data_IF_327543213154
#
_entry.id   IF_327543213154
#
_cell.length_a   1.000
_cell.length_b   1.000
_cell.length_c   1.000
_cell.angle_alpha   90.00
_cell.angle_beta   90.00
_cell.angle_gamma   90.00
#
_symmetry.space_group_name_H-M   'P 1'
#
loop_
_entity.id
_entity.type
_entity.pdbx_description
1 polymer ?
#
# COMPACT_ATOMS: atom_id res chain seq x y z
N UNK A 1 30.59 9.44 -11.68
CA UNK A 1 29.66 8.37 -11.06
C UNK A 1 28.17 8.33 -11.81
N UNK A 2 28.37 7.01 -12.51
CA UNK A 2 27.63 6.96 -13.83
C UNK A 2 26.26 6.92 -12.96
N UNK A 3 25.01 7.83 -12.91
CA UNK A 3 23.78 7.81 -12.66
C UNK A 3 22.86 6.88 -12.86
N UNK A 4 23.37 5.80 -13.08
CA UNK A 4 22.25 4.13 -13.28
C UNK A 4 21.22 4.43 -12.44
N UNK A 5 19.94 5.55 -12.61
CA UNK A 5 18.95 5.46 -12.08
C UNK A 5 18.44 4.11 -12.49
N UNK A 6 18.26 3.07 -11.04
CA UNK A 6 17.45 2.25 -10.49
C UNK A 6 15.91 2.05 -12.03
N UNK A 7 15.60 1.36 -12.23
CA UNK A 7 14.06 1.35 -12.90
C UNK A 7 13.19 1.80 -11.96
N UNK A 8 12.57 2.37 -12.30
CA UNK A 8 11.29 2.82 -11.49
C UNK A 8 10.08 2.11 -11.74
N UNK A 9 10.52 1.10 -12.79
CA UNK A 9 9.13 0.20 -13.39
C UNK A 9 8.75 -0.65 -12.36
N UNK A 10 7.66 -1.09 -12.05
CA UNK A 10 6.86 -1.59 -11.23
C UNK A 10 5.83 -2.96 -11.89
N UNK A 11 5.75 -4.09 -11.52
CA UNK A 11 5.16 -4.68 -12.47
C UNK A 11 3.70 -4.62 -12.67
N UNK A 12 3.01 -5.10 -13.64
CA UNK A 12 1.41 -4.42 -13.70
C UNK A 12 0.92 -2.93 -13.51
N UNK A 13 2.40 -2.00 -13.54
CA UNK A 13 1.94 -0.66 -13.38
C UNK A 13 2.14 0.17 -15.17
N UNK A 14 1.71 0.86 -15.44
CA UNK A 14 2.07 1.58 -16.11
C UNK A 14 3.01 2.58 -16.37
N UNK A 15 3.59 2.96 -17.64
CA UNK A 15 5.12 3.05 -17.72
C UNK A 15 4.78 4.88 -17.66
N UNK A 16 3.72 5.39 -17.35
CA UNK A 16 3.31 6.62 -17.55
C UNK A 16 2.42 6.93 -16.05
N UNK A 17 2.23 8.26 -15.62
CA UNK A 17 1.62 8.45 -14.27
C UNK A 17 0.11 7.76 -14.69
N UNK A 18 0.15 6.83 -13.30
CA UNK A 18 -1.46 6.17 -12.91
C UNK A 18 -2.33 7.20 -12.86
N UNK A 19 -3.28 7.10 -13.55
CA UNK A 19 -4.60 7.64 -12.64
C UNK A 19 -5.93 6.49 -12.27
N UNK A 20 -6.36 7.15 -11.27
CA UNK A 20 -7.29 6.19 -10.82
C UNK A 20 -8.25 6.61 -9.20
N UNK A 21 -8.89 5.82 -8.76
CA UNK A 21 -9.65 5.72 -8.01
C UNK A 21 -10.57 4.54 -6.84
N UNK A 22 -10.96 4.98 -5.65
CA UNK A 22 -11.53 4.59 -4.31
C UNK A 22 -12.96 4.06 -5.25
N UNK A 23 -13.27 2.71 -4.79
CA UNK A 23 -14.46 2.02 -5.57
C UNK A 23 -15.02 1.87 -3.55
N UNK A 24 -16.33 1.89 -3.77
CA UNK A 24 -17.30 1.23 -3.13
C UNK A 24 -18.02 0.16 -3.39
N UNK A 25 -17.78 -0.35 -4.48
CA UNK A 25 -18.42 -1.19 -5.45
C UNK A 25 -19.64 -0.87 -5.63
N UNK A 26 -20.18 0.40 -5.08
CA UNK A 26 -21.78 0.23 -5.85
C UNK A 26 -22.07 0.34 -6.98
N UNK A 27 -21.28 1.04 -8.09
CA UNK A 27 -21.18 1.02 -9.20
C UNK A 27 -20.59 -0.09 -9.73
N UNK A 28 -20.98 -0.90 -10.33
CA UNK A 28 -20.14 -2.49 -10.90
C UNK A 28 -20.11 -2.11 -12.20
N UNK A 29 -21.03 -1.03 -13.09
CA UNK A 29 -21.00 -0.89 -14.76
C UNK A 29 -19.22 0.16 -15.19
N UNK A 30 -18.59 0.91 -13.83
CA UNK A 30 -17.48 1.34 -13.78
C UNK A 30 -17.89 2.41 -14.64
N UNK A 31 -18.45 3.09 -15.07
CA UNK A 31 -18.83 4.26 -15.65
C UNK A 31 -17.98 5.42 -15.95
N UNK A 32 -17.64 5.82 -14.50
CA UNK A 32 -16.95 6.89 -14.33
C UNK A 32 -15.56 6.50 -14.87
N UNK A 33 -15.13 5.51 -14.34
CA UNK A 33 -13.24 5.01 -14.52
C UNK A 33 -13.09 4.51 -16.21
N UNK A 34 -14.45 4.39 -16.76
CA UNK A 34 -13.90 4.48 -18.35
C UNK A 34 -14.24 5.75 -18.52
N UNK A 35 -15.11 6.50 -18.24
CA UNK A 35 -15.65 7.92 -18.82
C UNK A 35 -13.59 8.86 -17.79
N UNK A 36 -13.07 8.51 -16.96
CA UNK A 36 -11.80 9.23 -16.52
C UNK A 36 -10.65 8.55 -17.23
N UNK A 37 -10.90 7.07 -17.99
CA UNK A 37 -9.80 6.79 -18.80
C UNK A 37 -8.88 6.26 -17.52
N UNK A 38 -9.13 5.84 -16.57
CA UNK A 38 -8.59 4.70 -15.35
C UNK A 38 -7.22 3.63 -16.05
N UNK A 39 -6.56 3.37 -15.11
CA UNK A 39 -5.68 3.10 -15.43
C UNK A 39 -5.39 2.10 -14.04
N UNK A 40 -5.93 2.35 -13.00
CA UNK A 40 -6.13 1.95 -11.69
C UNK A 40 -7.21 1.65 -11.11
N UNK A 41 -8.16 0.25 -10.44
CA UNK A 41 -9.02 0.96 -9.36
C UNK A 41 -8.64 0.79 -8.01
N UNK A 42 -8.78 0.40 -7.47
CA UNK A 42 -8.69 0.38 -6.02
C UNK A 42 -9.10 0.77 -5.09
N UNK A 43 -9.54 -0.82 -3.94
CA UNK A 43 -10.41 -0.75 -2.68
C UNK A 43 -9.04 -1.65 -1.60
N UNK A 44 -10.11 -1.36 -0.31
CA UNK A 44 -9.68 -2.26 0.78
C UNK A 44 -9.86 -3.76 0.21
N UNK A 45 -9.15 -4.87 0.94
CA UNK A 45 -9.51 -6.48 0.52
C UNK A 45 -10.43 -6.29 1.87
N UNK A 46 -11.05 -7.51 1.32
CA UNK A 46 -12.44 -8.50 2.58
C UNK A 46 -13.39 -7.02 2.95
N UNK A 47 -13.92 -6.81 4.48
CA UNK A 47 -14.55 -6.06 4.34
C UNK A 47 -14.42 -4.43 4.40
N UNK A 48 -13.19 -4.11 4.56
CA UNK A 48 -12.58 -2.54 4.68
C UNK A 48 -11.30 -2.69 4.60
N UNK A 49 -10.07 -4.06 4.76
CA UNK A 49 -9.35 -4.11 4.62
C UNK A 49 -8.48 -4.39 5.30
N UNK A 50 -9.22 -4.43 6.90
CA UNK A 50 -8.89 -4.87 8.22
C UNK A 50 -8.49 -6.65 8.51
N UNK A 51 -9.33 -6.79 7.42
CA UNK A 51 -9.61 -8.39 7.79
C UNK A 51 -10.84 -8.71 8.81
N UNK A 52 -10.94 -9.63 8.77
CA UNK A 52 -12.55 -9.69 9.72
C UNK A 52 -11.90 -10.29 11.11
N UNK A 53 -11.37 -9.59 12.36
CA UNK A 53 -10.68 -9.62 13.33
C UNK A 53 -11.27 -11.11 14.02
N UNK A 54 -10.53 -12.15 14.19
CA UNK A 54 -11.05 -13.57 14.79
C UNK A 54 -11.72 -14.52 14.19
N UNK A 55 -12.25 -14.17 12.81
CA UNK A 55 -12.86 -15.02 11.98
C UNK A 55 -12.29 -15.11 10.81
N UNK A 56 -12.38 -16.90 10.74
CA UNK A 56 -11.85 -17.18 9.43
C UNK A 56 -12.84 -16.64 8.05
N UNK A 57 -12.31 -15.68 6.99
CA UNK A 57 -13.42 -14.92 5.80
C UNK A 57 -13.28 -16.70 4.95
N UNK A 58 -14.10 -17.03 4.42
CA UNK A 58 -14.43 -18.23 3.44
C UNK A 58 -14.29 -17.61 2.18
N UNK A 59 -14.57 -16.36 1.46
CA UNK A 59 -14.11 -15.63 0.21
C UNK A 59 -14.11 -14.32 0.50
N UNK A 60 -13.34 -13.85 -0.09
CA UNK A 60 -13.07 -12.43 -0.08
C UNK A 60 -14.06 -11.89 -1.66
N UNK A 61 -14.62 -11.31 -1.48
CA UNK A 61 -15.64 -10.94 -2.36
C UNK A 61 -15.33 -9.24 -2.81
N UNK A 62 -14.70 -9.25 -2.05
CA UNK A 62 -14.22 -7.15 -2.51
C UNK A 62 -12.78 -7.09 -3.79
N UNK A 63 -12.01 -8.32 -3.16
CA UNK A 63 -11.27 -8.30 -4.49
C UNK A 63 -11.46 -9.35 -4.98
N UNK A 64 -12.45 -9.97 -5.18
CA UNK A 64 -13.00 -10.90 -6.62
C UNK A 64 -14.01 -9.57 -7.31
N UNK A 65 -14.42 -8.78 -7.04
CA UNK A 65 -15.22 -7.86 -7.72
C UNK A 65 -14.44 -6.86 -7.72
N UNK A 66 -13.19 -5.93 -7.50
CA UNK A 66 -12.14 -5.26 -7.63
C UNK A 66 -12.06 -5.65 -8.97
N UNK A 67 -10.82 -7.01 -8.81
CA UNK A 67 -10.59 -7.74 -9.80
C UNK A 67 -11.57 -7.79 -11.43
N UNK A 68 -12.84 -8.19 -11.04
CA UNK A 68 -14.12 -7.96 -12.12
C UNK A 68 -14.00 -6.89 -12.59
N UNK A 69 -14.17 -5.85 -11.95
CA UNK A 69 -14.35 -4.17 -12.02
C UNK A 69 -13.00 -3.36 -12.92
N UNK A 70 -12.22 -3.89 -12.88
CA UNK A 70 -10.62 -3.30 -12.91
C UNK A 70 -10.98 -4.53 -14.79
N UNK A 71 -11.55 -5.22 -15.02
CA UNK A 71 -11.24 -6.25 -16.04
C UNK A 71 -12.42 -5.60 -17.11
N UNK A 72 -13.55 -5.55 -16.30
CA UNK A 72 -14.63 -4.93 -17.10
C UNK A 72 -14.43 -3.74 -18.17
N UNK A 73 -13.77 -2.62 -16.90
CA UNK A 73 -13.15 -1.01 -17.48
C UNK A 73 -12.28 -0.98 -18.20
N UNK A 74 -11.09 -2.04 -17.79
CA UNK A 74 -10.54 -2.50 -19.47
C UNK A 74 -10.59 -2.76 -20.66
N UNK A 75 -11.18 -3.48 -20.69
CA UNK A 75 -12.40 -4.13 -22.11
C UNK A 75 -12.94 -2.53 -22.93
N UNK A 76 -13.09 -1.39 -22.16
CA UNK A 76 -13.86 -0.46 -22.20
C UNK A 76 -13.36 0.60 -22.75
N UNK A 77 -11.83 0.75 -21.94
CA UNK A 77 -10.94 1.76 -22.40
C UNK A 77 -9.92 1.16 -23.40
N UNK A 78 -9.62 0.11 -23.40
CA UNK A 78 -8.73 -0.55 -24.60
C UNK A 78 -7.51 -0.49 -24.05
N UNK A 79 -7.12 -0.04 -22.98
CA UNK A 79 -5.88 -0.14 -22.17
C UNK A 79 -5.68 -0.71 -20.47
N UNK A 80 -4.52 -1.46 -20.20
CA UNK A 80 -4.28 -1.37 -18.85
C UNK A 80 -5.18 -0.83 -18.16
N UNK A 81 -5.70 -1.66 -16.87
CA UNK A 81 -5.98 -1.15 -15.45
C UNK A 81 -6.11 -2.35 -14.70
N UNK A 82 -4.84 -2.00 -13.79
CA UNK A 82 -4.61 -2.88 -12.90
C UNK A 82 -5.39 -2.66 -11.87
N UNK A 83 -5.88 -3.68 -11.18
CA UNK A 83 -6.56 -3.36 -9.86
C UNK A 83 -5.84 -3.59 -8.28
N UNK A 84 -6.24 -2.60 -7.53
CA UNK A 84 -5.07 -2.23 -6.49
C UNK A 84 -5.71 -2.82 -4.91
N UNK A 85 -5.06 -3.21 -4.21
CA UNK A 85 -5.90 -4.14 -3.05
C UNK A 85 -5.37 -3.31 -1.83
N UNK A 86 -5.64 -2.88 -0.80
CA UNK A 86 -5.30 -2.47 0.36
C UNK A 86 -5.64 -3.58 1.24
N UNK A 87 -4.62 -3.78 2.08
CA UNK A 87 -4.62 -5.25 2.56
C UNK A 87 -3.89 -4.99 4.34
N UNK A 88 -4.50 -4.67 5.29
CA UNK A 88 -4.23 -4.48 6.91
C UNK A 88 -4.09 -6.40 7.48
N UNK A 89 -3.09 -6.44 6.96
CA UNK A 89 -2.21 -8.24 7.50
C UNK A 89 -2.15 -9.34 5.76
N UNK A 90 -1.31 -9.52 5.42
CA UNK A 90 -1.29 -11.12 4.89
C UNK A 90 -0.73 -12.51 6.15
N UNK A 91 -0.54 -12.10 7.23
CA UNK A 91 -0.22 -13.04 7.98
C UNK A 91 -1.47 -14.02 8.31
N UNK A 92 -0.75 -15.31 7.96
CA UNK A 92 -1.27 -16.31 8.24
C UNK A 92 -0.97 -16.53 9.92
N UNK A 93 -0.52 -15.42 10.47
CA UNK A 93 -0.04 -15.94 11.93
C UNK A 93 -1.08 -15.09 12.90
N UNK A 94 -2.11 -15.34 13.49
CA UNK A 94 -3.02 -15.29 14.51
C UNK A 94 -3.80 -13.97 14.26
N UNK A 95 -3.44 -13.25 13.46
CA UNK A 95 -4.06 -11.87 13.20
C UNK A 95 -4.80 -11.96 11.78
N UNK A 96 -5.82 -12.60 11.04
CA UNK A 96 -6.75 -12.76 9.81
C UNK A 96 -6.03 -13.47 9.03
N UNK A 97 -6.13 -14.88 8.81
CA UNK A 97 -5.32 -15.52 7.85
C UNK A 97 -5.99 -15.66 6.06
N UNK A 98 -6.64 -14.36 5.94
CA UNK A 98 -6.93 -14.08 4.66
C UNK A 98 -5.32 -14.05 3.60
N UNK A 99 -5.44 -14.48 2.41
CA UNK A 99 -4.37 -14.01 1.80
C UNK A 99 -5.39 -13.80 0.49
N UNK A 100 -6.11 -12.36 0.59
CA UNK A 100 -6.61 -11.70 -0.69
C UNK A 100 -5.81 -11.83 -2.21
N UNK A 101 -4.75 -12.09 -1.71
CA UNK A 101 -3.70 -11.79 -2.98
C UNK A 101 -3.68 -13.37 -3.44
N UNK A 102 -3.93 -14.79 -3.04
CA UNK A 102 -4.69 -15.64 -4.02
C UNK A 102 -5.76 -15.77 -4.98
N UNK A 103 -6.55 -14.65 -4.42
CA UNK A 103 -8.09 -14.54 -5.38
C UNK A 103 -7.63 -13.82 -6.61
N UNK A 104 -6.81 -12.97 -6.38
CA UNK A 104 -6.53 -12.23 -7.42
C UNK A 104 -6.42 -13.37 -8.57
N UNK A 105 -5.00 -13.59 -8.48
CA UNK A 105 -4.74 -15.00 -9.34
C UNK A 105 -5.55 -15.95 -9.69
N UNK A 106 -6.33 -16.04 -8.95
CA UNK A 106 -7.67 -17.39 -9.47
C UNK A 106 -8.68 -16.26 -10.45
N UNK A 107 -8.93 -15.16 -10.48
CA UNK A 107 -9.89 -14.33 -11.10
C UNK A 107 -8.92 -13.40 -11.91
N UNK A 108 -7.92 -12.88 -12.07
CA UNK A 108 -7.18 -11.64 -12.79
C UNK A 108 -6.96 -12.22 -14.92
N UNK A 109 -6.59 -13.69 -14.98
CA UNK A 109 -6.54 -14.28 -16.15
C UNK A 109 -5.02 -13.08 -16.67
N UNK A 110 -4.18 -12.39 -15.98
CA UNK A 110 -3.27 -11.82 -16.57
C UNK A 110 -1.90 -12.08 -16.01
N UNK A 111 -0.80 -12.42 -16.57
CA UNK A 111 0.28 -12.33 -15.91
C UNK A 111 0.70 -11.41 -14.40
N UNK A 112 0.41 -10.43 -14.55
CA UNK A 112 0.38 -9.49 -13.22
C UNK A 112 -1.43 -9.51 -12.89
N UNK A 113 -2.20 -10.52 -12.01
CA UNK A 113 -3.31 -10.35 -11.72
C UNK A 113 -4.20 -9.36 -10.38
N UNK A 114 -3.40 -8.61 -10.08
CA UNK A 114 -3.18 -7.23 -9.29
C UNK A 114 -2.38 -7.17 -8.18
N UNK A 115 -2.55 -5.43 -7.93
CA UNK A 115 -1.52 -5.24 -6.98
C UNK A 115 -1.71 -5.30 -5.64
N UNK A 116 -0.65 -5.24 -4.35
CA UNK A 116 -1.24 -5.12 -3.29
C UNK A 116 -0.28 -4.02 -2.57
N UNK A 117 -1.07 -2.99 -1.65
CA UNK A 117 -0.33 -1.95 -0.65
C UNK A 117 -0.99 -2.87 0.67
N UNK A 118 0.12 -3.55 1.40
CA UNK A 118 0.30 -4.48 2.24
C UNK A 118 1.04 -3.52 3.57
N UNK A 119 0.46 -3.45 4.99
CA UNK A 119 -0.41 -3.11 6.25
C UNK A 119 0.21 -1.54 5.93
N UNK A 120 -0.57 -1.06 5.80
CA UNK A 120 -0.29 0.37 6.31
C UNK A 120 -0.60 0.73 7.68
N UNK A 121 0.58 1.92 7.60
CA UNK A 121 0.82 2.62 8.95
C UNK A 121 1.51 1.13 9.65
N UNK A 122 1.98 0.33 9.32
CA UNK A 122 2.74 -0.58 10.69
C UNK A 122 4.04 -0.36 10.65
N UNK A 123 4.74 0.11 9.17
CA UNK A 123 6.15 0.27 9.01
C UNK A 123 6.36 1.55 10.14
N UNK A 124 5.59 2.40 9.51
CA UNK A 124 5.72 4.00 9.95
C UNK A 124 4.81 3.86 11.52
N UNK A 125 4.18 2.97 12.24
CA UNK A 125 4.03 2.91 13.66
C UNK A 125 5.18 2.45 14.59
N UNK A 126 5.80 1.08 13.74
CA UNK A 126 6.80 0.24 14.59
C UNK A 126 8.35 1.80 14.64
N UNK A 127 8.30 2.26 13.81
CA UNK A 127 9.23 3.44 13.77
C UNK A 127 9.06 4.21 15.19
N UNK A 128 7.92 5.12 14.91
CA UNK A 128 7.57 5.57 16.18
C UNK A 128 7.50 5.55 17.14
N UNK A 129 7.31 3.99 17.40
CA UNK A 129 7.35 3.50 19.04
C UNK A 129 8.40 2.91 19.02
N UNK A 130 10.22 3.24 18.15
CA UNK A 130 11.14 2.96 18.42
C UNK A 130 11.41 1.83 18.46
N UNK A 131 10.47 0.36 17.87
CA UNK A 131 10.67 -1.03 18.07
C UNK A 131 12.10 -1.37 17.36
N UNK A 132 12.89 -2.20 17.84
CA UNK A 132 13.96 -2.80 16.97
C UNK A 132 13.82 -3.56 16.26
N UNK A 133 14.19 -4.05 15.41
CA UNK A 133 14.30 -5.42 14.66
C UNK A 133 14.17 -6.98 15.42
N UNK A 134 14.80 -6.86 16.84
CA UNK A 134 14.48 -7.95 17.45
C UNK A 134 13.25 -8.05 18.07
N UNK A 135 12.60 -6.78 18.38
CA UNK A 135 11.23 -6.47 19.40
C UNK A 135 10.45 -8.11 18.85
N UNK A 136 10.35 -8.79 20.37
CA UNK A 136 9.77 -9.61 20.58
C UNK A 136 7.91 -9.55 19.49
N UNK A 137 7.87 -10.52 18.58
CA UNK A 137 6.95 -10.42 17.80
C UNK A 137 6.71 -12.05 17.10
N UNK A 138 5.95 -12.95 17.96
CA UNK A 138 5.68 -13.95 17.91
C UNK A 138 4.78 -13.72 16.29
N UNK A 139 5.30 -15.62 15.56
CA UNK A 139 5.06 -15.35 14.14
C UNK A 139 5.15 -16.82 13.72
N UNK A 140 5.82 -17.44 13.91
CA UNK A 140 6.25 -18.63 13.79
C UNK A 140 5.05 -19.82 13.75
N UNK A 141 4.35 -20.29 15.18
CA UNK A 141 3.27 -20.95 15.18
C UNK A 141 1.80 -20.27 14.41
N UNK A 142 1.62 -19.12 14.84
CA UNK A 142 0.43 -18.69 14.01
C UNK A 142 0.76 -18.82 12.34
N UNK A 143 1.84 -18.84 11.84
CA UNK A 143 2.30 -18.80 10.51
C UNK A 143 2.11 -20.43 10.31
N UNK A 144 2.24 -21.33 10.98
CA UNK A 144 1.78 -22.42 10.60
C UNK A 144 0.63 -23.38 10.32
N UNK A 145 -0.10 -22.85 11.65
CA UNK A 145 -1.54 -22.61 12.08
C UNK A 145 -2.18 -22.56 10.28
N UNK A 146 -2.15 -21.09 9.72
CA UNK A 146 -2.88 -20.83 8.68
C UNK A 146 -2.49 -21.47 7.39
N UNK A 147 -1.02 -22.24 7.30
CA UNK A 147 -0.83 -22.91 6.20
C UNK A 147 -1.42 -23.86 6.09
N UNK A 148 -1.77 -24.59 7.57
CA UNK A 148 -2.27 -25.75 7.36
C UNK A 148 -4.00 -25.65 6.96
N UNK A 149 -4.44 -24.40 7.65
CA UNK A 149 -5.54 -24.18 7.37
C UNK A 149 -6.41 -23.74 6.00
N UNK A 150 -5.47 -23.39 5.50
CA UNK A 150 -5.43 -22.86 3.92
C UNK A 150 -4.74 -24.19 2.78
N UNK A 151 -4.63 -25.36 3.69
CA UNK A 151 -3.88 -26.30 3.29
C UNK A 151 -2.47 -25.89 1.90
N UNK A 152 -1.72 -24.81 2.35
CA UNK A 152 -1.37 -24.35 1.92
C UNK A 152 0.24 -25.13 1.81
N UNK A 153 0.91 -26.08 0.70
CA UNK A 153 2.51 -26.75 1.28
C UNK A 153 3.17 -25.29 1.37
N UNK A 154 4.43 -25.39 2.13
CA UNK A 154 5.63 -24.61 2.25
C UNK A 154 6.25 -25.00 3.85
N UNK A 155 7.71 -24.78 3.57
CA UNK A 155 8.05 -25.16 5.19
C UNK A 155 8.61 -23.60 5.42
N UNK A 156 8.34 -23.30 6.45
CA UNK A 156 8.22 -21.97 6.81
C UNK A 156 10.17 -21.34 7.06
N UNK A 157 10.77 -20.78 6.71
CA UNK A 157 12.31 -20.77 6.62
C UNK A 157 12.78 -20.57 7.91
N UNK A 158 13.97 -21.02 8.39
CA UNK A 158 14.52 -21.10 9.14
C UNK A 158 14.61 -19.37 9.69
N UNK A 159 15.07 -18.72 9.08
CA UNK A 159 15.07 -17.44 9.12
C UNK A 159 14.46 -16.59 9.87
N UNK A 160 13.25 -17.04 9.58
CA UNK A 160 12.00 -16.37 10.14
C UNK A 160 11.71 -16.45 11.57
N UNK A 161 12.33 -15.53 12.37
CA UNK A 161 11.86 -15.44 13.97
C UNK A 161 10.69 -15.13 14.21
N UNK A 162 10.55 -15.48 15.88
CA UNK A 162 9.78 -14.64 16.45
C UNK A 162 10.11 -13.19 17.35
N UNK A 163 10.45 -12.10 16.02
CA UNK A 163 10.96 -10.92 16.23
C UNK A 163 9.82 -9.79 15.19
N UNK A 164 10.41 -8.73 15.19
CA UNK A 164 9.91 -7.82 14.20
C UNK A 164 10.23 -8.42 12.80
N UNK A 165 11.25 -7.77 12.76
CA UNK A 165 12.09 -8.97 11.56
C UNK A 165 11.97 -9.60 10.70
N UNK A 166 11.36 -10.75 11.52
CA UNK A 166 11.02 -12.22 11.04
C UNK A 166 9.28 -11.86 10.78
N UNK A 167 8.97 -11.17 11.40
CA UNK A 167 7.14 -10.90 11.14
C UNK A 167 7.51 -10.15 9.46
N UNK A 168 8.29 -9.61 9.20
CA UNK A 168 8.42 -8.75 8.23
C UNK A 168 8.76 -9.87 7.14
N UNK A 169 9.82 -10.47 7.07
CA UNK A 169 10.40 -11.49 6.30
C UNK A 169 9.29 -12.95 6.37
N UNK A 170 8.18 -12.91 7.40
CA UNK A 170 6.74 -13.98 7.34
C UNK A 170 6.21 -13.49 5.78
N UNK A 171 5.87 -12.20 6.05
CA UNK A 171 4.69 -11.47 4.94
C UNK A 171 5.40 -11.47 3.96
N UNK A 172 6.35 -11.15 3.39
CA UNK A 172 7.25 -11.11 2.25
C UNK A 172 7.53 -12.53 1.79
N UNK A 173 7.75 -13.55 2.67
CA UNK A 173 7.62 -14.91 1.71
C UNK A 173 5.95 -15.29 1.67
N UNK A 174 5.48 -15.53 2.49
CA UNK A 174 4.04 -15.89 2.37
C UNK A 174 3.33 -15.00 1.12
N UNK A 175 3.66 -14.25 0.97
CA UNK A 175 2.81 -13.31 -0.22
C UNK A 175 3.68 -14.07 -1.67
N UNK A 176 4.98 -14.61 -1.91
CA UNK A 176 5.39 -14.63 -3.00
C UNK A 176 5.28 -16.65 -2.58
N UNK A 177 5.28 -16.62 -1.92
CA UNK A 177 4.80 -18.66 -1.92
C UNK A 177 3.12 -19.26 -2.31
N UNK A 178 1.95 -18.00 -2.57
CA UNK A 178 0.92 -18.32 -2.77
C UNK A 178 0.30 -17.54 -3.93
N UNK A 179 1.38 -16.44 -3.87
CA UNK A 179 0.99 -15.60 -4.85
C UNK A 179 2.04 -14.82 -5.96
N UNK A 180 3.06 -15.90 -6.36
CA UNK A 180 4.10 -15.05 -7.03
C UNK A 180 4.55 -13.96 -7.84
N UNK A 181 3.21 -14.44 -8.45
CA UNK A 181 2.78 -13.40 -10.16
C UNK A 181 2.20 -11.82 -9.51
N UNK A 182 1.77 -11.81 -8.17
CA UNK A 182 1.24 -10.41 -7.68
C UNK A 182 2.49 -9.48 -7.78
N UNK A 183 2.59 -8.17 -7.81
CA UNK A 183 2.87 -7.19 -7.38
C UNK A 183 2.94 -7.17 -6.24
N UNK A 184 3.96 -6.64 -5.03
CA UNK A 184 3.40 -6.30 -3.74
C UNK A 184 4.15 -5.35 -3.38
N UNK A 185 3.67 -4.48 -1.94
CA UNK A 185 4.66 -3.10 -1.26
C UNK A 185 4.11 -3.14 -0.34
N UNK A 186 4.89 -2.59 0.62
CA UNK A 186 4.92 -2.29 1.76
C UNK A 186 3.96 -0.42 2.20
N UNK A 187 3.50 0.19 2.84
CA UNK A 187 3.17 1.51 3.08
C UNK A 187 3.98 1.52 4.35
N UNK A 188 4.33 3.13 4.19
CA UNK A 188 4.85 3.90 5.34
C UNK A 188 4.27 5.35 5.45
N UNK A 189 4.26 6.07 6.40
CA UNK A 189 3.17 7.37 6.39
C UNK A 189 4.59 8.20 6.62
N UNK A 190 4.40 9.94 5.76
CA UNK A 190 5.09 10.76 6.18
C UNK A 190 4.11 11.30 7.51
N UNK A 191 4.84 11.62 8.26
CA UNK A 191 3.41 12.23 9.61
C UNK A 191 3.55 13.43 9.62
N UNK A 192 2.41 14.62 9.39
CA UNK A 192 2.47 16.06 9.79
C UNK A 192 3.48 16.42 10.52
N UNK A 193 4.45 16.90 10.34
CA UNK A 193 4.99 17.68 11.25
C UNK A 193 4.97 19.53 11.67
N UNK A 194 4.33 19.32 12.27
CA UNK A 194 4.39 20.88 12.87
C UNK A 194 5.30 21.76 12.66
N UNK A 195 6.11 21.35 12.71
CA UNK A 195 8.22 21.93 12.92
C UNK A 195 8.60 21.54 11.51
N UNK A 196 9.46 22.75 11.17
CA UNK A 196 9.71 22.72 10.11
C UNK A 196 11.24 21.79 10.33
N UNK A 197 10.77 20.41 10.28
CA UNK A 197 11.49 19.27 10.38
C UNK A 197 12.49 19.07 8.98
N UNK A 198 13.57 18.51 8.44
CA UNK A 198 14.23 18.81 7.63
C UNK A 198 14.11 17.15 6.97
N UNK A 199 12.60 17.19 6.10
CA UNK A 199 12.30 16.34 5.45
C UNK A 199 13.64 14.73 5.09
N UNK A 200 14.66 15.56 4.42
CA UNK A 200 15.51 14.39 4.47
C UNK A 200 16.06 13.79 5.42
N UNK A 201 16.15 14.19 6.51
CA UNK A 201 16.39 13.51 7.91
C UNK A 201 15.31 12.53 8.26
N UNK A 202 14.35 13.13 8.00
CA UNK A 202 13.14 12.07 8.55
C UNK A 202 13.03 11.28 7.39
N UNK A 203 13.49 11.14 5.63
CA UNK A 203 13.74 9.86 4.88
C UNK A 203 14.42 9.09 5.23
N UNK A 204 16.02 9.90 5.76
CA UNK A 204 16.99 8.87 6.07
C UNK A 204 16.65 8.11 7.34
N UNK A 205 15.73 8.67 8.27
CA UNK A 205 15.40 7.77 9.47
C UNK A 205 14.66 6.42 9.03
N UNK A 206 13.96 6.65 8.15
CA UNK A 206 13.27 5.69 7.33
C UNK A 206 13.63 4.65 6.40
N UNK A 207 14.61 5.14 6.01
CA UNK A 207 15.74 4.26 4.99
C UNK A 207 16.34 3.83 5.94
N UNK A 208 17.02 3.73 6.88
CA UNK A 208 17.58 3.06 7.87
C UNK A 208 16.64 2.16 8.48
N UNK A 209 15.64 2.80 9.40
CA UNK A 209 15.00 1.92 10.00
C UNK A 209 13.78 0.45 8.86
N UNK A 210 13.89 1.17 7.67
CA UNK A 210 13.17 -0.24 6.68
C UNK A 210 14.47 -0.93 6.47
N UNK A 211 15.61 -0.57 6.66
CA UNK A 211 16.43 -1.79 6.23
C UNK A 211 16.90 -2.49 7.30
N UNK A 212 17.09 -1.60 8.55
CA UNK A 212 17.15 -2.51 9.56
C UNK A 212 16.06 -3.72 10.00
N UNK A 213 14.92 -3.73 9.18
CA UNK A 213 13.90 -4.56 9.29
C UNK A 213 13.66 -5.39 8.29
N UNK A 214 14.96 -5.49 7.53
CA UNK A 214 15.52 -6.51 5.86
C UNK A 214 14.11 -6.02 5.06
N UNK A 215 13.27 -5.01 5.04
CA UNK A 215 12.02 -5.61 4.01
C UNK A 215 11.85 -5.29 2.71
N UNK A 216 13.38 -4.72 2.05
CA UNK A 216 13.63 -5.08 0.68
C UNK A 216 15.14 -6.18 0.43
N UNK A 217 14.74 -7.25 1.46
CA UNK A 217 16.19 -7.79 1.04
C UNK A 217 15.81 -9.41 0.87
N UNK A 218 16.52 -10.33 0.06
CA UNK A 218 17.03 -11.66 0.05
C UNK A 218 15.66 -11.86 -1.63
N UNK A 219 15.47 -12.99 -1.47
CA UNK A 219 14.49 -13.34 -2.82
C UNK A 219 12.57 -13.32 -2.77
N UNK A 220 12.37 -13.12 -1.36
CA UNK A 220 10.95 -11.95 -1.45
C UNK A 220 10.56 -10.96 -0.92
N UNK A 221 11.43 -10.20 -1.86
CA UNK A 221 11.66 -8.91 -1.64
C UNK A 221 10.01 -8.16 -2.35
N UNK A 222 9.04 -7.18 -2.11
CA UNK A 222 8.56 -6.32 -2.22
C UNK A 222 9.15 -5.81 -3.98
N UNK A 223 8.00 -5.38 -4.64
CA UNK A 223 8.06 -4.31 -5.91
C UNK A 223 8.36 -3.41 -5.69
N UNK A 224 7.65 -2.63 -4.69
CA UNK A 224 7.41 -1.15 -4.22
C UNK A 224 7.45 -0.43 -2.72
N UNK A 225 7.48 0.35 -2.78
CA UNK A 225 7.20 1.36 -1.46
C UNK A 225 6.05 2.07 -1.63
N UNK A 226 5.07 2.02 -0.66
CA UNK A 226 4.02 3.34 -0.63
C UNK A 226 4.38 4.10 0.16
N UNK A 227 3.73 5.39 -0.18
CA UNK A 227 4.35 6.50 0.98
C UNK A 227 2.76 7.39 1.22
N UNK A 228 2.48 7.37 2.62
CA UNK A 228 0.65 7.94 2.71
C UNK A 228 1.16 9.17 3.39
N UNK A 229 0.27 10.06 3.19
CA UNK A 229 0.10 11.63 3.93
C UNK A 229 -0.56 11.69 4.35
N UNK A 230 -1.21 10.38 4.96
CA UNK A 230 -2.83 10.24 5.72
C UNK A 230 -3.79 10.97 5.17
N UNK A 231 -4.59 10.22 5.24
CA UNK A 231 -5.95 10.37 4.58
C UNK A 231 -7.09 10.97 4.70
N UNK A 232 -6.44 12.35 4.83
CA UNK A 232 -7.25 13.54 5.36
C UNK A 232 -7.17 14.37 3.81
N UNK A 233 -8.55 14.65 3.02
CA UNK A 233 -8.37 15.87 1.77
C UNK A 233 -7.79 16.92 2.70
N UNK A 234 -6.85 17.64 1.71
CA UNK A 234 -6.21 19.03 1.71
C UNK A 234 -7.14 19.71 2.14
N UNK A 235 -8.77 19.75 1.91
CA UNK A 235 -9.85 20.50 1.97
C UNK A 235 -10.15 20.58 3.38
N UNK A 236 -9.86 19.49 3.94
CA UNK A 236 -10.99 19.49 5.37
C UNK A 236 -10.12 20.14 6.69
N UNK A 237 -11.51 20.29 7.33
CA UNK A 237 -10.51 21.01 8.79
C UNK A 237 -9.24 19.97 9.45
N UNK A 238 -9.74 18.82 9.33
CA UNK A 238 -8.76 17.44 9.56
C UNK A 238 -7.57 17.52 8.93
N UNK A 239 -7.19 17.88 7.57
CA UNK A 239 -6.40 18.29 6.41
C UNK A 239 -5.41 19.72 7.12
N UNK A 240 -6.10 20.42 7.13
CA UNK A 240 -5.13 21.68 7.40
C UNK A 240 -5.11 21.96 9.27
N UNK A 241 -5.46 20.84 10.41
CA UNK A 241 -5.21 21.21 11.21
C UNK A 241 -4.27 20.34 11.93
N UNK A 242 -3.92 19.22 11.16
CA UNK A 242 -2.36 18.13 11.31
C UNK A 242 -1.87 18.43 10.23
N UNK A 243 -1.61 19.73 9.53
CA UNK A 243 -0.60 19.93 8.57
C UNK A 243 -0.56 18.85 7.57
N UNK A 244 -1.66 18.83 7.13
CA UNK A 244 -1.82 17.71 5.63
C UNK A 244 -2.23 18.72 4.49
N UNK A 245 -2.40 19.72 4.88
CA UNK A 245 -3.26 20.62 3.96
C UNK A 245 -1.77 21.16 3.00
N UNK A 246 -1.29 20.34 1.87
CA UNK A 246 -0.37 20.89 1.11
C UNK A 246 -0.65 21.55 0.35
N UNK A 247 0.17 22.83 0.31
CA UNK A 247 0.30 23.54 -1.26
C UNK A 247 1.92 23.36 -2.16
N UNK A 248 1.28 24.10 -3.02
CA UNK A 248 3.20 23.87 -3.92
C UNK A 248 3.70 23.25 -3.13
N UNK A 249 4.64 24.11 -2.54
CA UNK A 249 5.82 23.86 -1.56
C UNK A 249 5.69 22.91 -0.80
N UNK A 250 4.43 22.47 0.28
CA UNK A 250 4.49 20.79 0.71
C UNK A 250 4.60 20.12 -0.42
N UNK A 251 3.97 20.05 -1.08
CA UNK A 251 3.85 19.22 -2.44
C UNK A 251 5.41 18.39 -2.85
N UNK A 252 6.23 20.02 -3.20
CA UNK A 252 7.42 19.79 -3.73
C UNK A 252 8.50 18.90 -2.73
N UNK A 253 7.96 19.11 -1.52
CA UNK A 253 8.79 18.55 -0.45
C UNK A 253 8.45 17.23 -0.07
N UNK A 254 6.88 16.61 -0.01
CA UNK A 254 6.62 15.51 -0.30
C UNK A 254 7.26 14.57 -1.50
N UNK A 255 7.53 14.93 -2.58
CA UNK A 255 8.28 14.67 -3.87
C UNK A 255 10.05 14.28 -3.28
N UNK A 256 10.48 15.22 -2.90
CA UNK A 256 11.53 15.29 -2.63
C UNK A 256 11.88 14.30 -1.49
N UNK A 257 11.02 14.05 -0.33
CA UNK A 257 11.15 12.64 0.58
C UNK A 257 10.75 11.29 -0.18
N UNK A 258 10.42 11.24 -0.88
CA UNK A 258 9.89 10.27 -1.68
C UNK A 258 10.99 10.16 -2.62
N UNK A 259 11.85 10.84 -3.45
CA UNK A 259 12.69 10.42 -3.73
C UNK A 259 14.38 10.24 -3.01
N UNK A 260 14.45 10.93 -1.73
CA UNK A 260 15.36 10.38 -1.16
C UNK A 260 14.82 8.75 -0.03
N UNK A 261 13.76 8.49 -0.40
CA UNK A 261 13.08 7.11 0.09
C UNK A 261 13.78 6.16 -1.06
N UNK A 262 13.33 6.66 -2.41
CA UNK A 262 13.88 5.83 -3.70
C UNK A 262 15.50 5.77 -3.90
N UNK A 263 16.04 6.84 -3.76
CA UNK A 263 17.62 6.51 -3.48
C UNK A 263 18.09 5.94 -2.69
N UNK A 264 17.68 5.77 -1.42
CA UNK A 264 18.06 5.78 0.22
C UNK A 264 17.67 4.00 0.13
N UNK A 265 16.28 3.64 -0.46
CA UNK A 265 15.95 2.00 -0.29
C UNK A 265 16.79 1.52 -1.69
N UNK A 266 16.75 2.08 -3.11
CA UNK A 266 17.02 1.53 -3.98
C UNK A 266 16.31 0.43 -4.58
N UNK A 267 14.71 1.06 -4.35
CA UNK A 267 12.98 0.27 -4.90
C UNK A 267 12.80 1.34 -5.36
N UNK A 268 11.37 0.93 -6.39
CA UNK A 268 10.47 2.08 -6.56
C UNK A 268 9.87 2.76 -5.33
N UNK A 269 9.17 4.11 -5.66
CA UNK A 269 8.45 4.59 -4.71
C UNK A 269 7.13 5.25 -5.28
N UNK A 270 6.21 4.81 -4.49
CA UNK A 270 4.96 5.43 -5.21
C UNK A 270 4.15 6.33 -3.98
N UNK A 271 4.04 7.62 -4.38
CA UNK A 271 3.95 8.52 -3.42
C UNK A 271 1.82 8.40 -3.54
N UNK A 272 1.36 8.14 -2.50
CA UNK A 272 -0.25 7.54 -2.43
C UNK A 272 -0.86 8.04 -1.28
N UNK A 273 -1.56 9.10 -1.77
CA UNK A 273 -2.33 9.35 -2.40
C UNK A 273 -1.88 10.76 -2.84
N UNK A 274 -2.20 11.06 -4.27
CA UNK A 274 -2.20 12.96 -4.42
C UNK A 274 -3.65 12.84 -5.61
N UNK A 275 -4.14 14.01 -4.43
CA UNK A 275 -6.06 14.45 -4.45
C UNK A 275 -5.74 14.68 -6.15
N UNK A 276 -6.92 14.59 -6.38
CA UNK A 276 -7.35 15.47 -7.89
C UNK A 276 -8.00 16.44 -8.09
N UNK A 277 -7.72 16.71 -6.25
CA UNK A 277 -8.49 18.17 -6.46
C UNK A 277 -7.61 19.68 -6.49
N UNK A 278 -8.52 20.78 -6.52
CA UNK A 278 -7.57 21.90 -6.32
C UNK A 278 -7.60 22.36 -5.06
N UNK A 279 -6.54 23.24 -4.28
CA UNK A 279 -7.39 24.21 -3.21
C UNK A 279 -8.35 25.20 -3.95
N UNK A 280 -9.47 25.35 -3.33
CA UNK A 280 -10.53 26.10 -3.87
C UNK A 280 -10.25 27.92 -3.11
N UNK A 281 -10.30 28.83 -4.00
CA UNK A 281 -10.34 30.17 -4.02
C UNK A 281 -11.17 30.65 -2.86
N UNK A 282 -10.50 31.84 -2.36
CA UNK A 282 -11.59 32.43 -1.07
C UNK A 282 -12.95 32.98 -1.83
N UNK A 283 -13.25 32.56 -2.62
CA UNK A 283 -14.51 33.16 -3.42
C UNK A 283 -15.34 32.11 -3.57
N UNK A 284 -15.43 30.63 -3.28
CA UNK A 284 -15.56 29.74 -3.67
C UNK A 284 -16.33 29.06 -2.45
N UNK A 285 -17.53 28.85 -2.49
CA UNK A 285 -18.38 28.07 -1.74
C UNK A 285 -18.23 26.89 -1.27
N UNK A 286 -17.49 26.58 -0.68
CA UNK A 286 -17.25 24.99 0.62
C UNK A 286 -18.48 24.62 0.98
N UNK A 287 -19.16 24.01 0.74
CA UNK A 287 -20.52 23.19 1.04
C UNK A 287 -20.15 22.84 2.45
N UNK A 288 -20.25 22.90 3.93
CA UNK A 288 -20.14 22.08 5.26
C UNK A 288 -19.07 21.02 4.62
N UNK A 289 -17.89 21.21 4.73
CA UNK A 289 -17.50 20.21 5.53
C UNK A 289 -16.34 20.79 6.48
N UNK A 290 -16.85 20.91 7.80
CA UNK A 290 -16.45 21.26 8.73
C UNK A 290 -15.92 22.95 9.18
N UNK A 291 -16.31 23.84 9.37
CA UNK A 291 -15.84 25.20 9.61
C UNK A 291 -15.14 25.90 9.19
N UNK A 292 -15.40 26.44 8.05
CA UNK A 292 -14.59 27.50 7.53
C UNK A 292 -12.95 27.82 8.21
N UNK A 293 -12.18 27.55 8.10
CA UNK A 293 -10.97 28.11 8.43
C UNK A 293 -10.08 28.69 7.23
N UNK A 294 -10.09 30.24 7.30
CA UNK A 294 -9.85 31.33 6.70
C UNK A 294 -8.02 31.59 7.40
#
# INVERSE_FOLDING_TARGET
>A
MSDQRKSLKVPGFPSSLSFGGYTDLTDLTGKDFVAAKASSIFRYAGTDGTGDLYTHVSSDESTKRTVQLAADVEAKVGKSVLPILVAYTTNLSLGDPNIPVKTAKEKGGREVPAAYILNPEFLGTCQQQNLSPDFAMPVREALRGALEYRAVKGDIPEDITNTLKGYVSAVNWVVRLVAHDVTFGWQANIWGSKTEADLREIAKQTVDYIKSLGVYTGAYAPDFLAIDRYEADDLTIRGYGNGYCYSPSEWERFYDFCSNLNSGLDVPVMPWQIPASRLPYKTEAVSYLEEEKW
#
